data_IF_013686274211
#
_entry.id   IF_013686274211
#
_cell.length_a   1.000
_cell.length_b   1.000
_cell.length_c   1.000
_cell.angle_alpha   90.00
_cell.angle_beta   90.00
_cell.angle_gamma   90.00
#
_symmetry.space_group_name_H-M   'P 1'
#
loop_
_entity.id
_entity.type
_entity.pdbx_description
1 polymer ?
#
# COMPACT_ATOMS: atom_id res chain seq x y z
N UNK A 1 3.28 -0.49 10.73
CA UNK A 1 3.83 -1.68 9.96
C UNK A 1 4.61 -1.50 8.71
N UNK A 2 3.50 -0.81 7.74
CA UNK A 2 4.15 -0.68 6.39
C UNK A 2 5.66 -0.08 6.56
N UNK A 3 6.06 1.15 7.05
CA UNK A 3 7.20 1.83 7.09
C UNK A 3 8.24 0.70 7.78
N UNK A 4 8.01 -0.25 8.55
CA UNK A 4 9.09 -0.99 9.32
C UNK A 4 9.35 -2.45 7.65
N UNK A 5 7.99 -2.76 7.79
CA UNK A 5 8.00 -3.62 6.63
C UNK A 5 8.93 -3.23 5.38
N UNK A 6 8.89 -2.31 4.86
CA UNK A 6 9.78 -1.48 3.59
C UNK A 6 11.19 -1.54 4.21
N UNK A 7 11.42 -0.88 4.86
CA UNK A 7 13.06 -0.89 5.45
C UNK A 7 13.30 -1.96 6.25
N UNK A 8 12.84 -3.48 6.32
CA UNK A 8 12.82 -4.60 6.28
C UNK A 8 13.06 -5.25 5.44
N UNK A 9 12.37 -5.48 4.14
CA UNK A 9 12.34 -6.46 3.30
C UNK A 9 12.34 -5.86 2.03
N UNK A 10 12.03 -4.49 1.70
CA UNK A 10 11.99 -3.98 0.06
C UNK A 10 13.77 -4.26 -0.64
N UNK A 11 14.77 -3.95 -0.05
CA UNK A 11 15.57 -3.97 -0.33
C UNK A 11 16.10 -5.42 -0.93
N UNK A 12 15.67 -6.53 0.30
CA UNK A 12 15.63 -7.85 -0.48
C UNK A 12 15.00 -8.28 -1.33
N UNK A 13 13.73 -8.08 -1.09
CA UNK A 13 12.88 -8.76 -2.50
C UNK A 13 12.89 -7.64 -3.63
N UNK A 14 12.86 -6.23 -3.55
CA UNK A 14 12.76 -5.89 -4.84
C UNK A 14 11.29 -5.10 -5.09
N UNK A 15 11.40 -3.71 -5.27
CA UNK A 15 10.21 -3.13 -4.91
C UNK A 15 9.30 -3.32 -5.54
N UNK A 16 9.23 -4.08 -6.61
CA UNK A 16 8.22 -4.27 -7.82
C UNK A 16 7.49 -5.80 -6.66
N UNK A 17 8.23 -6.74 -6.18
CA UNK A 17 7.58 -7.49 -5.67
C UNK A 17 7.04 -7.09 -4.17
N UNK A 18 7.88 -6.47 -3.68
CA UNK A 18 7.43 -5.91 -2.02
C UNK A 18 5.68 -4.85 -2.82
N UNK A 19 5.65 -3.95 -3.38
CA UNK A 19 4.87 -3.29 -4.06
C UNK A 19 3.46 -4.25 -4.02
N UNK A 20 4.11 -5.16 -5.24
CA UNK A 20 2.83 -6.17 -5.72
C UNK A 20 2.41 -6.72 -4.62
N UNK A 21 2.45 -7.20 -3.45
CA UNK A 21 2.48 -7.65 -2.70
C UNK A 21 1.38 -6.91 -1.27
N UNK A 22 1.85 -6.24 -1.06
CA UNK A 22 1.80 -4.91 -0.37
C UNK A 22 0.31 -4.34 -0.76
N UNK A 23 0.19 -4.01 -2.21
CA UNK A 23 -0.76 -3.95 -2.75
C UNK A 23 -2.31 -4.75 -3.13
N UNK A 24 -1.89 -6.37 -3.45
CA UNK A 24 -2.55 -7.10 -3.32
C UNK A 24 -3.38 -7.39 -1.55
N UNK A 25 -2.54 -7.76 -0.77
CA UNK A 25 -2.89 -7.57 0.33
C UNK A 25 -4.09 -6.32 1.17
N UNK A 26 -3.99 -5.07 0.29
CA UNK A 26 -4.20 -3.42 0.52
C UNK A 26 -5.89 -4.05 0.19
N UNK A 27 -5.84 -4.67 -1.49
CA UNK A 27 -7.02 -5.35 -1.90
C UNK A 27 -8.34 -6.16 -1.22
N UNK A 28 -7.07 -7.05 -1.25
CA UNK A 28 -7.83 -8.15 0.28
C UNK A 28 -8.79 -7.77 1.27
N UNK A 29 -7.63 -6.39 2.27
CA UNK A 29 -8.21 -6.12 3.27
C UNK A 29 -9.44 -4.83 3.05
N UNK A 30 -9.22 -4.22 2.03
CA UNK A 30 -10.64 -3.12 1.59
C UNK A 30 -11.46 -4.00 1.29
N UNK A 31 -11.70 -5.14 0.50
CA UNK A 31 -12.68 -6.54 0.66
C UNK A 31 -13.32 -6.59 1.85
N UNK A 32 -12.93 -6.83 2.94
CA UNK A 32 -13.27 -7.16 4.23
C UNK A 32 -13.45 -6.11 5.06
N UNK A 33 -12.75 -4.58 4.99
CA UNK A 33 -13.48 -3.60 5.54
C UNK A 33 -14.58 -3.60 5.10
N UNK A 34 -14.77 -3.68 4.13
CA UNK A 34 -16.35 -3.02 3.75
C UNK A 34 -17.30 -4.50 3.92
N UNK A 35 -16.87 -5.33 3.66
CA UNK A 35 -17.83 -6.48 3.95
C UNK A 35 -18.29 -6.43 5.72
N UNK A 36 -17.46 -6.07 6.42
CA UNK A 36 -17.83 -5.94 7.75
C UNK A 36 -18.41 -4.50 8.16
N UNK A 37 -18.48 -3.82 7.08
CA UNK A 37 -18.80 -2.61 7.54
C UNK A 37 -18.26 -1.18 8.02
N UNK A 38 -16.56 -1.91 7.79
CA UNK A 38 -15.93 -0.74 8.64
C UNK A 38 -15.76 0.84 8.20
N UNK A 39 -16.08 1.39 8.40
CA UNK A 39 -15.83 3.12 7.49
C UNK A 39 -16.57 3.84 6.64
N UNK A 40 -17.67 2.67 6.69
CA UNK A 40 -18.93 3.00 5.83
C UNK A 40 -20.35 2.56 6.26
N UNK A 41 -21.25 3.29 5.69
CA UNK A 41 -22.48 3.32 6.33
C UNK A 41 -23.09 2.47 6.22
N UNK A 42 -23.25 1.68 4.92
CA UNK A 42 -23.76 0.34 4.41
C UNK A 42 -22.79 -0.60 4.17
N UNK A 43 -23.30 -2.04 4.48
CA UNK A 43 -22.32 -2.78 4.24
C UNK A 43 -22.36 -3.36 2.88
N UNK A 44 -21.03 -3.35 2.05
CA UNK A 44 -21.31 -3.69 1.15
C UNK A 44 -20.96 -5.41 0.46
N UNK A 45 -22.35 -5.99 -0.20
CA UNK A 45 -21.75 -7.34 -0.64
C UNK A 45 -20.11 -7.83 -1.56
N UNK A 46 -19.73 -8.92 -1.36
CA UNK A 46 -19.18 -9.58 -2.35
C UNK A 46 -19.57 -9.70 -4.24
N UNK A 47 -19.65 -8.53 -4.63
CA UNK A 47 -20.24 -8.64 -6.05
C UNK A 47 -19.21 -9.49 -7.13
N UNK A 48 -19.14 -9.82 -7.80
CA UNK A 48 -18.16 -11.05 -8.65
C UNK A 48 -17.10 -9.53 -9.13
N UNK A 49 -17.08 -9.07 -9.44
CA UNK A 49 -15.98 -7.83 -10.01
C UNK A 49 -14.91 -7.71 -8.74
N UNK A 50 -15.71 -7.66 -7.03
CA UNK A 50 -14.39 -7.58 -6.50
C UNK A 50 -14.06 -8.50 -5.88
N UNK A 51 -14.55 -9.68 -6.37
CA UNK A 51 -14.59 -10.95 -5.93
C UNK A 51 -13.42 -11.76 -7.09
N UNK A 52 -13.56 -11.64 -8.04
CA UNK A 52 -12.69 -11.32 -9.02
C UNK A 52 -11.17 -10.85 -8.92
N UNK A 53 -11.57 -9.56 -8.65
CA UNK A 53 -10.13 -8.32 -8.12
C UNK A 53 -9.62 -8.90 -6.80
N UNK A 54 -10.14 -9.80 -6.14
CA UNK A 54 -9.36 -10.11 -5.10
C UNK A 54 -9.00 -11.73 -5.70
N UNK A 55 -9.21 -12.49 -6.12
CA UNK A 55 -8.57 -13.43 -6.92
C UNK A 55 -7.40 -13.31 -7.65
N UNK A 56 -7.48 -12.25 -8.28
CA UNK A 56 -6.41 -11.61 -9.21
C UNK A 56 -5.10 -11.06 -8.44
N UNK A 57 -5.45 -10.09 -7.01
CA UNK A 57 -4.47 -9.92 -6.26
C UNK A 57 -3.84 -11.04 -5.36
N UNK A 58 -4.40 -12.23 -5.54
CA UNK A 58 -3.78 -13.29 -4.81
C UNK A 58 -3.40 -14.06 -5.71
N UNK A 59 -3.45 -14.09 -6.89
CA UNK A 59 -2.79 -15.13 -8.27
C UNK A 59 -1.04 -14.06 -8.78
N UNK A 60 -1.20 -12.34 -8.82
CA UNK A 60 -0.14 -11.40 -8.35
C UNK A 60 0.64 -12.10 -7.62
N UNK A 61 0.79 -12.21 -6.49
CA UNK A 61 0.98 -12.14 -5.17
C UNK A 61 2.00 -13.42 -5.31
N UNK A 62 1.52 -14.41 -5.88
CA UNK A 62 1.68 -15.97 -5.96
C UNK A 62 2.97 -15.55 -6.90
N UNK A 63 2.51 -15.28 -8.10
CA UNK A 63 4.20 -15.22 -9.19
C UNK A 63 4.56 -14.54 -8.75
N UNK A 64 4.46 -12.85 -8.21
CA UNK A 64 5.55 -12.06 -7.54
C UNK A 64 6.47 -12.67 -6.44
N UNK A 65 6.00 -13.63 -5.74
CA UNK A 65 7.37 -14.67 -4.83
C UNK A 65 7.50 -15.50 -5.14
N UNK A 66 6.90 -16.34 -6.17
CA UNK A 66 7.44 -17.60 -6.81
C UNK A 66 9.15 -17.64 -6.89
N UNK A 67 9.88 -16.62 -7.23
CA UNK A 67 11.30 -16.62 -7.75
C UNK A 67 11.99 -17.15 -6.40
N UNK A 68 11.19 -16.78 -5.15
CA UNK A 68 12.34 -16.55 -3.84
C UNK A 68 11.27 -17.77 -3.10
N UNK A 69 10.66 -18.80 -3.54
CA UNK A 69 10.30 -20.14 -3.41
C UNK A 69 11.66 -20.89 -2.56
N UNK A 70 12.56 -20.79 -3.34
CA UNK A 70 14.14 -21.61 -3.04
C UNK A 70 14.90 -21.15 -1.85
N UNK A 71 14.40 -19.74 -1.35
CA UNK A 71 14.83 -19.48 -0.06
C UNK A 71 13.80 -19.11 1.37
N UNK A 72 13.59 -20.01 2.20
CA UNK A 72 13.21 -19.64 2.91
C UNK A 72 13.36 -18.61 3.69
N UNK A 73 14.01 -17.71 4.02
CA UNK A 73 14.52 -16.42 4.54
C UNK A 73 13.87 -15.61 3.56
N UNK A 74 13.95 -15.91 2.34
CA UNK A 74 13.07 -14.26 1.43
C UNK A 74 11.58 -14.79 1.70
N UNK A 75 11.12 -16.08 1.64
CA UNK A 75 9.56 -16.06 1.86
C UNK A 75 9.11 -15.35 2.87
N UNK A 76 9.93 -15.29 4.02
CA UNK A 76 9.22 -14.35 5.54
C UNK A 76 9.32 -13.39 5.26
N UNK A 77 10.36 -12.93 4.43
CA UNK A 77 10.57 -11.55 3.97
C UNK A 77 9.04 -10.74 3.53
N UNK A 78 8.77 -12.23 2.01
CA UNK A 78 7.60 -11.71 1.53
C UNK A 78 6.08 -11.48 2.24
N UNK A 79 6.42 -12.20 3.53
CA UNK A 79 5.24 -12.32 4.42
C UNK A 79 5.06 -10.79 4.83
N UNK A 80 5.78 -9.82 5.03
CA UNK A 80 5.97 -8.71 5.76
C UNK A 80 4.67 -7.71 5.19
N UNK A 81 5.47 -7.43 3.88
CA UNK A 81 4.68 -6.49 2.95
C UNK A 81 2.97 -6.89 3.41
N UNK A 82 2.80 -8.16 3.01
CA UNK A 82 1.52 -8.68 2.56
C UNK A 82 0.85 -8.47 3.99
N UNK A 83 1.28 -8.71 5.13
CA UNK A 83 0.59 -8.64 6.42
C UNK A 83 0.56 -7.20 6.80
N UNK A 84 1.74 -6.27 6.25
CA UNK A 84 1.45 -5.20 6.49
C UNK A 84 0.29 -4.56 5.19
N UNK A 85 -0.03 -5.13 4.84
CA UNK A 85 -0.61 -4.45 3.41
C UNK A 85 -2.85 -4.95 3.94
N UNK A 86 -2.49 -6.14 4.48
CA UNK A 86 -3.32 -6.34 5.31
C UNK A 86 -4.05 -5.58 6.27
N UNK A 87 -2.99 -5.29 7.43
CA UNK A 87 -3.34 -4.63 8.44
C UNK A 87 -3.42 -2.76 8.22
N UNK A 88 -2.79 -2.64 6.83
CA UNK A 88 -2.94 -0.97 6.29
C UNK A 88 -4.03 -0.50 5.75
N UNK A 89 -4.96 -2.11 4.98
CA UNK A 89 -6.34 -1.91 4.90
C UNK A 89 -7.40 -1.18 5.34
N UNK A 90 -7.56 -1.32 7.13
CA UNK A 90 -8.17 -0.77 7.69
C UNK A 90 -7.94 0.41 7.89
N UNK A 91 -6.88 0.99 8.15
CA UNK A 91 -6.46 2.50 8.43
C UNK A 91 -7.35 3.74 6.99
N UNK A 92 -7.39 3.54 6.31
CA UNK A 92 -8.60 4.40 5.53
C UNK A 92 -10.18 4.29 6.36
N UNK A 93 -10.48 3.07 6.73
CA UNK A 93 -11.71 3.22 7.47
C UNK A 93 -12.00 4.46 8.69
N UNK A 94 -10.61 3.95 9.72
CA UNK A 94 -10.45 4.52 10.83
C UNK A 94 -10.36 5.76 10.71
N UNK A 95 -9.31 6.37 9.35
CA UNK A 95 -9.13 7.72 9.44
C UNK A 95 -10.08 8.80 8.56
N UNK A 96 -11.18 8.09 8.10
CA UNK A 96 -12.66 8.55 7.36
C UNK A 96 -13.43 8.90 9.02
N UNK A 97 -13.57 8.17 9.89
CA UNK A 97 -14.58 8.21 10.98
C UNK A 97 -13.85 9.28 11.56
N UNK A 98 -12.53 9.53 11.78
CA UNK A 98 -11.77 10.41 12.87
C UNK A 98 -12.04 11.69 12.22
N UNK A 99 -12.21 11.78 10.62
CA UNK A 99 -12.09 12.76 10.11
C UNK A 99 -13.44 13.36 9.84
N UNK A 100 -14.92 12.59 10.12
CA UNK A 100 -15.87 13.17 10.29
C UNK A 100 -16.09 13.27 11.16
N UNK A 101 -15.73 12.86 12.50
CA UNK A 101 -15.96 13.47 13.93
C UNK A 101 -15.21 14.57 14.18
N UNK A 102 -14.05 14.92 13.62
CA UNK A 102 -13.36 16.35 13.81
C UNK A 102 -13.74 17.23 12.97
N UNK A 103 -14.05 17.19 11.74
CA UNK A 103 -14.50 18.00 10.49
C UNK A 103 -12.86 18.39 10.28
N UNK A 104 -12.19 17.70 10.01
CA UNK A 104 -11.01 17.93 9.49
C UNK A 104 -10.04 16.57 8.77
N UNK A 105 -9.72 16.31 7.81
CA UNK A 105 -8.52 15.26 7.44
C UNK A 105 -7.71 15.59 8.03
N UNK A 106 -6.93 16.93 8.49
CA UNK A 106 -5.95 17.39 8.61
C UNK A 106 -5.38 16.70 10.08
N UNK A 107 -6.44 16.70 11.03
CA UNK A 107 -6.45 15.88 12.19
C UNK A 107 -5.95 14.73 11.82
N UNK A 108 -7.02 14.27 11.28
CA UNK A 108 -6.55 12.50 10.95
C UNK A 108 -5.42 12.51 10.59
N UNK A 109 -4.86 12.83 9.74
CA UNK A 109 -3.49 12.97 9.52
C UNK A 109 -2.43 13.01 10.26
N UNK A 110 -2.57 14.38 11.35
CA UNK A 110 -1.87 14.54 12.43
C UNK A 110 -1.61 13.29 13.09
N UNK A 111 -2.96 12.82 13.67
CA UNK A 111 -2.57 11.76 14.41
C UNK A 111 -2.42 10.55 13.78
N UNK A 112 -1.86 10.13 12.85
CA UNK A 112 -1.62 9.24 12.36
C UNK A 112 0.05 9.45 12.45
N UNK A 113 0.79 10.34 11.75
CA UNK A 113 2.01 10.48 12.07
C UNK A 113 2.77 10.56 13.70
N UNK A 114 1.83 11.31 14.71
CA UNK A 114 2.11 10.81 16.14
C UNK A 114 2.07 9.64 16.43
N UNK A 115 0.89 8.84 15.99
CA UNK A 115 0.91 7.23 16.47
C UNK A 115 2.31 6.60 15.50
N UNK A 116 2.59 6.93 14.33
CA UNK A 116 3.53 6.29 14.13
C UNK A 116 4.77 6.72 14.53
N UNK A 117 4.89 8.03 14.69
CA UNK A 117 6.44 8.70 15.16
C UNK A 117 6.50 7.98 16.93
N UNK A 118 5.31 7.68 17.75
CA UNK A 118 5.59 7.60 18.73
C UNK A 118 5.60 5.78 18.77
N UNK A 119 5.50 5.05 18.14
CA UNK A 119 5.43 3.60 17.66
C UNK A 119 6.51 3.24 17.63
N UNK A 120 7.29 4.08 16.41
CA UNK A 120 8.59 3.71 15.87
C UNK A 120 9.66 4.24 16.97
N UNK A 121 9.13 5.12 17.63
CA UNK A 121 10.29 6.14 18.74
C UNK A 121 10.29 4.75 20.07
N UNK A 122 9.32 4.45 19.94
CA UNK A 122 9.06 2.93 21.11
C UNK A 122 10.10 2.34 20.24
N UNK A 123 10.25 1.48 19.45
CA UNK A 123 10.97 0.23 18.84
C UNK A 123 12.37 0.65 18.94
N UNK A 124 12.85 1.84 18.33
CA UNK A 124 13.50 2.62 18.49
C UNK A 124 14.28 2.28 19.61
N UNK A 125 13.94 2.84 21.17
CA UNK A 125 14.22 3.38 22.48
C UNK A 125 14.48 1.32 23.21
N UNK A 126 13.76 0.61 22.79
CA UNK A 126 13.22 -1.06 23.13
C UNK A 126 15.02 -1.75 22.05
N UNK A 127 15.17 -0.98 21.29
CA UNK A 127 16.83 -1.86 20.54
C UNK A 127 17.52 -1.28 20.93
N UNK A 128 17.62 0.02 21.41
CA UNK A 128 18.92 0.52 22.52
C UNK A 128 18.80 0.01 23.71
N UNK A 129 17.89 -0.19 24.46
CA UNK A 129 17.77 -1.14 25.74
C UNK A 129 18.43 -2.60 25.88
N UNK A 130 18.14 -2.96 24.25
CA UNK A 130 18.71 -4.45 24.06
C UNK A 130 20.03 -4.31 23.59
N UNK A 131 20.88 -3.33 23.37
CA UNK A 131 22.04 -3.46 22.63
C UNK A 131 21.78 -3.25 21.03
N UNK A 132 20.99 -3.55 20.35
CA UNK A 132 21.16 -3.92 18.88
C UNK A 132 21.42 -2.59 18.04
N UNK A 133 21.67 -1.22 18.54
CA UNK A 133 21.94 -0.39 17.92
C UNK A 133 23.00 0.00 17.81
N UNK A 134 23.02 0.19 16.51
CA UNK A 134 24.36 0.15 15.61
C UNK A 134 23.75 1.91 14.97
N UNK A 135 24.25 2.81 15.09
CA UNK A 135 23.87 4.54 14.47
C UNK A 135 25.01 4.28 13.26
N UNK A 136 24.74 3.92 11.99
CA UNK A 136 25.39 3.86 11.36
C UNK A 136 24.76 5.23 10.30
N UNK A 137 24.82 6.52 10.49
CA UNK A 137 24.29 7.62 9.01
C UNK A 137 24.35 7.49 8.45
N UNK A 138 23.85 7.05 7.09
CA UNK A 138 23.98 7.20 5.83
C UNK A 138 24.75 8.43 5.78
N UNK A 139 26.03 8.46 4.96
CA UNK A 139 27.09 9.56 4.53
C UNK A 139 26.40 10.42 3.36
N UNK A 140 25.22 9.68 2.76
CA UNK A 140 25.02 10.11 1.41
C UNK A 140 23.49 11.20 1.57
N UNK A 141 23.44 12.33 1.47
CA UNK A 141 22.40 13.68 1.52
C UNK A 141 21.41 12.92 1.11
N UNK A 142 20.89 12.38 -0.13
CA UNK A 142 19.80 12.37 -0.47
C UNK A 142 18.97 11.34 0.30
N UNK A 143 19.41 10.45 0.97
CA UNK A 143 18.94 9.63 1.36
C UNK A 143 18.24 9.76 2.87
N UNK A 144 18.23 11.59 3.41
CA UNK A 144 17.41 12.00 4.06
C UNK A 144 15.93 12.83 3.17
N UNK A 145 16.13 12.92 2.16
CA UNK A 145 15.20 13.12 1.06
C UNK A 145 13.41 12.28 1.63
N UNK A 146 13.71 10.98 2.49
CA UNK A 146 12.87 10.19 1.95
C UNK A 146 11.58 10.71 2.94
N UNK A 147 11.83 11.49 3.69
CA UNK A 147 10.53 11.66 4.52
C UNK A 147 10.22 13.29 4.47
N UNK A 148 10.65 14.51 4.03
CA UNK A 148 10.09 15.29 2.98
C UNK A 148 9.39 14.75 2.02
N UNK A 149 9.55 13.86 1.06
CA UNK A 149 9.22 13.34 -0.18
C UNK A 149 7.94 12.80 0.26
N UNK A 150 7.79 11.76 1.54
CA UNK A 150 6.97 11.35 2.11
C UNK A 150 5.52 11.77 2.60
N UNK A 151 6.44 13.70 3.38
CA UNK A 151 5.04 14.39 3.35
C UNK A 151 4.53 14.85 2.48
N UNK A 152 5.36 15.11 0.76
CA UNK A 152 4.96 16.30 -0.13
C UNK A 152 4.14 14.63 -0.49
N UNK A 153 3.67 13.31 -1.32
CA UNK A 153 3.14 12.88 -1.33
C UNK A 153 1.90 12.99 -0.80
N UNK A 154 1.86 12.67 0.48
CA UNK A 154 0.32 13.15 1.11
C UNK A 154 0.32 14.23 0.59
N UNK A 155 0.74 15.64 0.89
CA UNK A 155 0.29 16.71 0.33
C UNK A 155 -0.57 16.58 -0.81
N UNK A 156 0.15 16.38 -1.73
CA UNK A 156 -0.11 16.17 -3.19
C UNK A 156 -1.32 15.46 -3.13
N UNK A 157 -1.61 13.94 -2.70
CA UNK A 157 -2.56 13.45 -2.74
C UNK A 157 -3.73 13.81 -2.39
N UNK A 158 -3.77 14.59 -1.00
CA UNK A 158 -4.58 15.31 -0.30
C UNK A 158 -5.03 16.41 -1.27
N UNK A 159 -4.57 17.61 -2.08
CA UNK A 159 -4.79 18.16 -2.82
C UNK A 159 -5.44 17.44 -4.05
N UNK A 160 -5.08 16.52 -4.66
CA UNK A 160 -5.59 15.54 -5.96
C UNK A 160 -6.78 15.00 -5.71
N UNK A 161 -7.00 14.77 -4.38
CA UNK A 161 -8.33 14.07 -3.88
C UNK A 161 -9.68 15.31 -4.28
N UNK A 162 -9.54 16.88 -4.53
CA UNK A 162 -10.58 17.71 -4.40
C UNK A 162 -11.08 17.37 -5.84
N UNK A 163 -9.99 17.28 -7.22
CA UNK A 163 -10.34 16.67 -8.45
C UNK A 163 -10.44 16.03 -8.80
N UNK A 164 -9.74 15.17 -8.15
CA UNK A 164 -10.22 13.20 -9.09
C UNK A 164 -11.20 12.77 -8.67
N UNK A 165 -11.21 12.97 -7.09
CA UNK A 165 -12.25 12.06 -6.21
C UNK A 165 -11.12 10.79 -5.73
N UNK A 166 -11.88 10.00 -4.66
CA UNK A 166 -10.88 9.29 -3.92
C UNK A 166 -10.56 8.37 -4.83
N UNK A 167 -11.73 7.32 -5.49
CA UNK A 167 -11.70 6.19 -6.09
C UNK A 167 -10.24 6.54 -7.33
N UNK A 168 -10.88 7.57 -8.02
CA UNK A 168 -9.78 7.54 -9.37
C UNK A 168 -8.65 8.10 -8.49
N UNK A 169 -8.53 8.64 -7.98
CA UNK A 169 -6.63 8.99 -6.79
C UNK A 169 -6.39 7.61 -6.62
N UNK A 170 -7.14 6.74 -5.84
CA UNK A 170 -6.69 5.07 -5.19
C UNK A 170 -6.45 4.28 -6.82
N UNK A 171 -7.05 4.40 -7.80
CA UNK A 171 -6.69 3.67 -9.21
C UNK A 171 -5.52 4.40 -9.45
N UNK A 172 -5.41 5.44 -9.74
CA UNK A 172 -4.10 6.41 -10.39
C UNK A 172 -2.56 6.18 -9.46
N UNK A 173 -2.91 5.77 -8.30
CA UNK A 173 -1.80 6.33 -7.24
C UNK A 173 -1.34 4.92 -7.36
N UNK A 174 -2.44 3.93 -6.96
CA UNK A 174 -1.87 2.08 -7.32
C UNK A 174 -1.36 1.98 -8.58
N UNK A 175 -1.69 2.26 -9.72
CA UNK A 175 -0.97 2.00 -10.92
C UNK A 175 -0.09 2.68 -11.46
N UNK A 176 0.73 3.98 -10.54
CA UNK A 176 1.65 4.83 -10.52
C UNK A 176 2.97 4.42 -9.63
N UNK A 177 2.44 3.84 -8.47
CA UNK A 177 3.00 2.67 -7.73
C UNK A 177 3.89 0.94 -8.25
N UNK A 178 2.94 1.02 -8.74
CA UNK A 178 3.04 -0.47 -9.15
C UNK A 178 3.78 -0.70 -10.92
N UNK A 179 3.56 0.44 -11.73
CA UNK A 179 4.43 1.10 -12.88
C UNK A 179 6.07 1.58 -12.66
N UNK A 180 5.71 2.40 -11.40
CA UNK A 180 6.99 3.15 -10.90
C UNK A 180 8.14 2.27 -10.26
N UNK A 181 7.62 0.79 -9.91
CA UNK A 181 8.59 0.06 -9.12
C UNK A 181 8.78 -0.98 -9.74
N UNK A 182 8.01 -1.52 -11.06
CA UNK A 182 8.68 -2.24 -12.07
C UNK A 182 9.91 -1.43 -13.02
N UNK A 183 9.40 -0.01 -13.09
CA UNK A 183 10.58 0.95 -13.81
C UNK A 183 11.86 1.35 -12.83
N UNK A 184 11.65 1.61 -11.28
CA UNK A 184 12.66 1.41 -10.59
C UNK A 184 13.53 0.47 -10.80
N UNK A 185 13.10 -0.86 -10.55
CA UNK A 185 13.89 -2.31 -10.42
C UNK A 185 14.79 -2.44 -11.71
N UNK A 186 13.76 -2.18 -13.10
CA UNK A 186 13.98 -2.03 -14.61
C UNK A 186 15.23 -0.76 -14.63
N UNK A 187 15.13 0.18 -14.14
CA UNK A 187 16.12 1.79 -15.00
C UNK A 187 17.62 1.45 -13.48
N UNK A 188 17.52 0.80 -12.10
CA UNK A 188 18.70 0.61 -11.62
C UNK A 188 18.88 -1.06 -10.86
N UNK A 189 19.16 -1.52 -11.72
CA UNK A 189 19.54 -3.07 -11.34
C UNK A 189 20.55 -2.93 -10.20
N UNK A 190 21.72 -1.78 -10.50
CA UNK A 190 22.74 -1.56 -9.43
C UNK A 190 22.13 -2.65 -7.82
N UNK A 191 20.77 -1.94 -7.84
CA UNK A 191 20.26 -2.12 -6.22
C UNK A 191 20.53 -4.03 -6.13
N UNK A 192 20.86 -4.74 -6.90
CA UNK A 192 21.03 -6.19 -6.71
C UNK A 192 19.89 -6.95 -7.14
N UNK A 193 18.82 -6.47 -7.66
CA UNK A 193 17.37 -6.89 -7.75
C UNK A 193 17.45 -7.13 -9.47
N UNK A 194 17.12 -8.64 -9.62
CA UNK A 194 17.06 -9.35 -10.67
C UNK A 194 15.04 -9.15 -10.85
N UNK A 195 14.86 -8.53 -12.19
CA UNK A 195 13.85 -8.07 -12.57
C UNK A 195 13.51 -9.84 -13.46
N UNK A 196 12.11 -10.25 -12.56
CA UNK A 196 11.80 -11.80 -13.39
C UNK A 196 10.44 -11.64 -14.50
N UNK A 197 9.97 -12.30 -15.27
CA UNK A 197 9.14 -12.04 -16.35
C UNK A 197 8.00 -12.15 -15.34
N UNK A 198 7.80 -13.29 -14.36
CA UNK A 198 6.79 -13.65 -13.24
C UNK A 198 6.79 -12.27 -12.37
N UNK A 199 7.20 -11.44 -12.16
CA UNK A 199 6.98 -10.04 -11.18
C UNK A 199 6.37 -9.21 -12.01
N UNK A 200 6.91 -9.20 -13.52
CA UNK A 200 5.92 -7.72 -14.32
C UNK A 200 4.87 -8.52 -14.45
N UNK A 201 4.41 -10.02 -14.91
CA UNK A 201 3.55 -10.66 -14.98
C UNK A 201 2.29 -10.23 -13.78
N UNK A 202 2.82 -10.96 -12.59
CA UNK A 202 2.25 -10.44 -11.28
C UNK A 202 1.81 -9.10 -11.22
N UNK A 203 2.80 -8.14 -11.57
CA UNK A 203 1.98 -6.88 -11.67
C UNK A 203 1.45 -6.49 -12.52
N UNK A 204 1.27 -6.98 -13.34
CA UNK A 204 -0.08 -6.47 -14.16
C UNK A 204 -1.34 -7.22 -13.89
N UNK A 205 -1.03 -8.64 -13.21
CA UNK A 205 -2.36 -9.06 -12.81
C UNK A 205 -3.00 -8.55 -11.28
N UNK A 206 -1.82 -7.62 -10.42
CA UNK A 206 -1.89 -6.76 -9.01
C UNK A 206 -3.15 -5.27 -9.80
N UNK A 207 -2.70 -4.80 -10.95
CA UNK A 207 -3.13 -3.63 -11.63
C UNK A 207 -4.13 -3.64 -11.81
N UNK A 208 -4.57 -5.16 -12.61
CA UNK A 208 -6.05 -5.47 -13.26
C UNK A 208 -7.00 -5.85 -12.12
N UNK A 209 -6.14 -6.45 -11.12
CA UNK A 209 -7.24 -6.79 -10.03
C UNK A 209 -7.94 -5.53 -9.36
N UNK A 210 -7.04 -4.65 -8.99
CA UNK A 210 -7.26 -3.21 -8.56
C UNK A 210 -8.49 -2.58 -9.14
N UNK A 211 -7.94 -2.72 -10.94
CA UNK A 211 -8.98 -2.02 -11.61
C UNK A 211 -10.65 -2.67 -11.55
N UNK A 212 -10.46 -3.95 -11.57
CA UNK A 212 -11.70 -4.91 -12.06
C UNK A 212 -12.24 -4.42 -10.28
N UNK A 213 -11.53 -4.37 -9.21
CA UNK A 213 -12.47 -4.63 -7.95
C UNK A 213 -13.25 -3.09 -8.09
N UNK A 214 -12.64 -2.25 -8.28
CA UNK A 214 -13.30 -0.63 -8.65
C UNK A 214 -14.38 -0.35 -9.56
N UNK A 215 -14.58 -1.38 -10.65
CA UNK A 215 -15.81 -1.10 -11.44
C UNK A 215 -16.79 -1.00 -10.95
N UNK A 216 -17.53 -1.69 -10.07
CA UNK A 216 -18.77 -1.43 -9.10
C UNK A 216 -19.46 -0.16 -8.91
N UNK A 217 -18.08 0.86 -7.85
CA UNK A 217 -18.13 1.69 -7.43
C UNK A 217 -18.00 2.53 -9.08
N UNK A 218 -17.81 2.84 -9.80
CA UNK A 218 -17.44 3.62 -11.10
C UNK A 218 -18.75 3.78 -11.18
N UNK A 219 -19.46 2.13 -11.64
CA UNK A 219 -20.95 2.40 -12.16
C UNK A 219 -22.04 3.31 -11.51
N UNK A 220 -22.16 3.06 -9.92
CA UNK A 220 -22.57 3.83 -8.64
C UNK A 220 -22.48 5.28 -9.13
N UNK A 221 -21.37 5.61 -9.60
CA UNK A 221 -20.96 7.36 -9.18
C UNK A 221 -21.80 7.38 -10.91
N UNK A 222 -21.16 6.66 -12.13
CA UNK A 222 -21.74 7.58 -13.25
C UNK A 222 -23.67 7.08 -13.12
N UNK A 223 -23.94 6.54 -12.29
CA UNK A 223 -25.79 6.75 -12.53
C UNK A 223 -26.22 7.66 -11.44
N UNK A 224 -25.85 8.15 -10.51
CA UNK A 224 -25.67 9.38 -9.68
C UNK A 224 -25.80 10.87 -10.14
N UNK A 225 -24.46 10.14 -10.95
CA UNK A 225 -24.60 11.39 -12.00
C UNK A 225 -25.34 11.73 -13.39
N UNK A 226 -25.56 10.38 -13.57
CA UNK A 226 -26.84 10.99 -14.59
C UNK A 226 -28.54 11.16 -13.99
N UNK A 227 -28.53 10.51 -12.80
CA UNK A 227 -29.53 11.05 -12.41
C UNK A 227 -29.74 12.28 -11.55
N UNK A 228 -28.50 13.35 -12.54
CA UNK A 228 -28.61 14.82 -11.74
C UNK A 228 -28.37 14.75 -10.03
N UNK A 229 -28.30 13.94 -9.52
CA UNK A 229 -27.53 14.22 -8.00
C UNK A 229 -26.81 14.57 -7.46
#
# INVERSE_FOLDING_TARGET
>A
MVVFSEGASASALGIATFQTALISALLLSGLLCDRFGIGIDEKKPFTTFRVLGAIFAVVATLFVVSPQWHSSSAIYLAILPFLAGLLAGWQPAGNSKVAEATGSMMVSITWNFIVGFTVLTIALVIRMALGHLTLDLPGVWWMYLGGPLGLMSIALMAILVRGLGLLMLGVASTAGQLLGSVLIDLLLPSLGNTVYLVTIIGTVFALVGAIITTIPEFREAKATKAAGV
#
